data_IF_691903312782
#
_entry.id   IF_691903312782
#
_cell.length_a   1.000
_cell.length_b   1.000
_cell.length_c   1.000
_cell.angle_alpha   90.00
_cell.angle_beta   90.00
_cell.angle_gamma   90.00
#
_symmetry.space_group_name_H-M   'P 1'
#
loop_
_entity.id
_entity.type
_entity.pdbx_description
1 polymer ?
#
# COMPACT_ATOMS: atom_id res chain seq x y z
N UNK A 1 41.89 44.23 -32.67
CA UNK A 1 40.38 43.13 -33.15
C UNK A 1 40.98 42.54 -33.93
N UNK A 2 40.63 41.18 -33.63
CA UNK A 2 40.22 39.60 -34.04
C UNK A 2 40.34 38.83 -32.46
N UNK A 3 39.26 38.63 -32.25
CA UNK A 3 38.70 37.16 -32.54
C UNK A 3 39.24 36.11 -31.04
N UNK A 4 38.56 35.61 -30.13
CA UNK A 4 37.38 35.19 -29.55
C UNK A 4 37.99 33.53 -29.47
N UNK A 5 37.78 32.29 -28.43
CA UNK A 5 37.13 32.36 -27.23
C UNK A 5 37.71 31.17 -26.62
N UNK A 6 37.46 31.42 -25.00
CA UNK A 6 37.61 30.39 -24.09
C UNK A 6 37.21 29.31 -24.48
N UNK A 7 38.15 27.81 -24.09
CA UNK A 7 37.55 26.86 -24.30
C UNK A 7 37.12 26.90 -22.63
N UNK A 8 35.45 26.28 -23.24
CA UNK A 8 34.31 25.93 -22.18
C UNK A 8 33.95 24.80 -22.21
N UNK A 9 35.51 23.88 -21.13
CA UNK A 9 34.64 22.27 -20.61
C UNK A 9 33.80 22.22 -19.64
N UNK A 10 32.54 22.25 -20.38
CA UNK A 10 31.37 21.70 -19.65
C UNK A 10 30.94 20.08 -19.35
N UNK A 11 31.78 20.07 -18.41
CA UNK A 11 31.81 18.50 -18.09
C UNK A 11 30.29 17.88 -17.31
N UNK A 12 29.77 18.13 -17.76
CA UNK A 12 28.31 17.97 -16.79
C UNK A 12 28.05 16.46 -16.49
N UNK A 13 29.01 15.94 -15.69
CA UNK A 13 28.50 14.74 -15.01
C UNK A 13 28.00 14.74 -13.60
N UNK A 14 26.95 14.10 -13.54
CA UNK A 14 26.09 13.70 -12.41
C UNK A 14 25.10 14.85 -12.41
N UNK A 15 24.16 14.18 -12.05
CA UNK A 15 23.27 13.30 -11.75
C UNK A 15 21.79 13.51 -12.28
N UNK A 16 21.74 11.80 -13.01
CA UNK A 16 20.56 11.26 -13.50
C UNK A 16 20.08 11.06 -12.45
N UNK A 17 18.46 12.26 -12.85
CA UNK A 17 17.28 12.06 -11.59
C UNK A 17 16.95 10.05 -11.69
N UNK A 18 16.86 9.61 -10.78
CA UNK A 18 17.01 8.28 -10.63
C UNK A 18 15.66 8.01 -11.46
N UNK A 19 15.86 7.13 -12.26
CA UNK A 19 14.91 6.38 -12.86
C UNK A 19 13.40 6.31 -11.61
N UNK A 20 12.42 7.17 -11.79
CA UNK A 20 11.45 6.76 -10.73
C UNK A 20 11.31 5.10 -10.46
N UNK A 21 11.98 4.36 -9.70
CA UNK A 21 12.09 2.87 -10.15
C UNK A 21 10.21 2.18 -10.24
N UNK A 22 10.00 2.04 -11.28
CA UNK A 22 8.94 1.11 -11.35
C UNK A 22 7.53 2.02 -11.19
N UNK A 23 7.09 2.27 -11.93
CA UNK A 23 5.66 3.26 -12.18
C UNK A 23 4.92 2.32 -12.39
N UNK A 24 4.37 1.04 -12.90
CA UNK A 24 3.40 0.52 -13.76
C UNK A 24 3.92 -1.32 -13.09
N UNK A 25 4.50 -1.61 -12.30
CA UNK A 25 4.53 -3.16 -12.12
C UNK A 25 3.84 -3.48 -10.85
N UNK A 26 3.52 -2.99 -9.89
CA UNK A 26 2.66 -3.46 -8.88
C UNK A 26 1.17 -3.06 -8.80
N UNK A 27 0.55 -4.43 -8.46
CA UNK A 27 -1.00 -4.28 -8.59
C UNK A 27 -1.33 -2.97 -7.39
N UNK A 28 -0.09 -2.71 -6.31
CA UNK A 28 -0.82 -2.02 -5.41
C UNK A 28 0.20 -0.27 -5.29
N UNK A 29 -0.36 0.94 -4.98
CA UNK A 29 0.43 1.68 -5.15
C UNK A 29 0.81 2.11 -3.48
N UNK A 30 1.68 2.32 -3.63
CA UNK A 30 2.81 2.21 -2.81
C UNK A 30 2.83 4.04 -2.21
N UNK A 31 2.88 4.33 -0.77
CA UNK A 31 3.14 5.67 -0.45
C UNK A 31 4.25 5.52 1.02
N UNK A 32 5.05 6.40 0.62
CA UNK A 32 6.46 6.23 1.77
C UNK A 32 6.65 7.85 1.56
N UNK A 33 6.23 8.83 0.71
CA UNK A 33 6.73 10.10 0.70
C UNK A 33 6.01 10.75 0.13
N UNK A 34 5.98 12.11 0.45
CA UNK A 34 4.94 13.20 0.07
C UNK A 34 4.84 13.40 -1.64
N UNK A 35 5.60 13.02 -2.28
CA UNK A 35 5.74 12.97 -3.75
C UNK A 35 4.56 11.56 -4.31
N UNK A 36 4.55 10.24 -3.45
CA UNK A 36 3.91 9.89 -3.48
C UNK A 36 2.28 9.69 -3.21
N UNK A 37 1.98 10.04 -2.29
CA UNK A 37 1.06 10.90 -1.89
C UNK A 37 0.14 11.84 -2.81
N UNK A 38 0.43 12.62 -3.36
CA UNK A 38 0.36 13.27 -4.33
C UNK A 38 0.04 12.46 -5.41
N UNK A 39 1.17 11.87 -6.06
CA UNK A 39 1.02 10.55 -7.10
C UNK A 39 -0.33 10.32 -6.81
N UNK A 40 -0.56 9.16 -5.77
CA UNK A 40 -1.67 8.41 -5.30
C UNK A 40 -3.09 9.20 -5.65
N UNK A 41 -3.18 10.33 -5.06
CA UNK A 41 -4.27 11.49 -4.78
C UNK A 41 -4.73 11.61 -6.26
N UNK A 42 -3.44 11.91 -7.10
CA UNK A 42 -3.87 12.21 -8.70
C UNK A 42 -4.43 10.79 -9.07
N UNK A 43 -4.32 10.20 -9.09
CA UNK A 43 -4.67 8.90 -9.08
C UNK A 43 -5.68 8.15 -9.01
N UNK A 44 -6.55 8.30 -7.49
CA UNK A 44 -7.33 8.04 -6.95
C UNK A 44 -8.61 7.40 -7.34
N UNK A 45 -9.06 7.41 -8.19
CA UNK A 45 -10.15 6.44 -8.57
C UNK A 45 -9.59 5.60 -10.13
N UNK A 46 -8.38 5.30 -9.77
CA UNK A 46 -7.48 4.22 -10.67
C UNK A 46 -6.69 3.62 -9.94
N UNK A 47 -6.50 3.65 -8.89
CA UNK A 47 -5.89 2.74 -7.92
C UNK A 47 -6.54 1.46 -7.69
N UNK A 48 -6.13 0.60 -7.52
CA UNK A 48 -6.42 -1.12 -7.57
C UNK A 48 -5.67 -1.54 -6.07
N UNK A 49 -5.63 -0.89 -4.95
CA UNK A 49 -5.18 -1.14 -3.86
C UNK A 49 -3.87 0.15 -3.43
N UNK A 50 -4.00 0.15 -1.24
CA UNK A 50 -2.45 1.52 -1.34
C UNK A 50 -1.65 0.51 -0.48
N UNK A 51 -0.50 0.66 0.20
CA UNK A 51 0.56 0.29 0.79
C UNK A 51 0.91 1.20 1.78
N UNK A 52 0.79 1.69 2.80
CA UNK A 52 1.36 2.89 3.31
C UNK A 52 2.14 2.56 4.39
N UNK A 53 3.62 3.19 4.05
CA UNK A 53 4.37 2.69 4.84
C UNK A 53 4.72 3.94 6.16
N UNK A 54 4.44 2.40 7.61
CA UNK A 54 4.08 2.95 8.97
C UNK A 54 5.38 4.25 9.26
N UNK A 55 6.41 4.45 9.07
CA UNK A 55 7.42 5.48 9.28
C UNK A 55 7.05 6.63 9.15
N UNK A 56 6.49 6.52 7.63
CA UNK A 56 6.29 7.96 7.10
C UNK A 56 4.99 8.46 7.35
N UNK A 57 3.99 7.80 7.78
CA UNK A 57 2.48 7.93 8.11
C UNK A 57 2.90 8.71 9.68
N UNK A 58 3.51 8.23 10.25
CA UNK A 58 3.86 8.48 11.90
C UNK A 58 4.47 9.66 11.78
N UNK A 59 5.46 9.96 10.70
CA UNK A 59 6.20 11.32 10.96
C UNK A 59 5.31 12.69 10.21
N UNK A 60 4.36 12.18 9.39
CA UNK A 60 4.30 13.21 8.61
C UNK A 60 3.10 14.28 9.18
N UNK A 61 3.06 15.61 8.81
CA UNK A 61 2.75 16.54 9.47
C UNK A 61 0.54 16.58 9.21
N UNK A 62 0.04 17.09 9.74
CA UNK A 62 -1.76 16.93 10.00
C UNK A 62 -1.78 16.92 8.98
N UNK A 63 -1.71 17.89 7.88
CA UNK A 63 -2.25 17.81 6.61
C UNK A 63 -2.28 16.54 5.69
N UNK A 64 -0.70 16.29 5.91
CA UNK A 64 -0.12 15.23 4.98
C UNK A 64 -1.60 13.25 5.83
N UNK A 65 -1.39 13.99 6.95
CA UNK A 65 -2.57 12.26 7.25
C UNK A 65 -3.73 12.11 6.78
N UNK A 66 -4.03 13.50 6.92
CA UNK A 66 -5.57 13.74 6.42
C UNK A 66 -5.67 13.68 4.91
N UNK A 67 -5.09 13.72 4.05
CA UNK A 67 -4.55 13.65 2.64
C UNK A 67 -4.76 11.79 2.55
N UNK A 68 -3.86 11.27 3.26
CA UNK A 68 -3.79 9.83 3.20
C UNK A 68 -4.90 8.90 3.99
N UNK A 69 -5.71 9.76 4.70
CA UNK A 69 -6.60 9.04 5.49
C UNK A 69 -8.33 9.08 4.66
N UNK A 70 -8.18 10.47 4.05
CA UNK A 70 -8.70 10.43 2.89
C UNK A 70 -9.18 9.47 1.46
N UNK A 71 -7.77 9.54 0.98
CA UNK A 71 -7.42 8.26 0.19
C UNK A 71 -7.65 7.07 0.70
N UNK A 72 -7.65 6.35 2.13
CA UNK A 72 -7.72 5.23 2.64
C UNK A 72 -9.27 4.87 2.28
N UNK A 73 -9.87 5.91 2.81
CA UNK A 73 -11.37 5.93 2.60
C UNK A 73 -11.98 6.14 1.49
N UNK A 74 -11.08 6.54 0.46
CA UNK A 74 -11.79 6.52 -1.15
C UNK A 74 -11.72 4.95 -1.54
N UNK A 75 -10.79 4.19 -1.01
CA UNK A 75 -10.35 2.79 -1.34
C UNK A 75 -11.24 2.27 -1.02
N UNK A 76 -11.01 2.05 0.69
CA UNK A 76 -12.31 0.95 1.37
C UNK A 76 -13.73 1.02 0.17
N UNK A 77 -14.13 2.47 0.12
CA UNK A 77 -15.17 2.40 -0.60
C UNK A 77 -15.39 1.89 -2.10
N UNK A 78 -13.68 1.49 -2.64
CA UNK A 78 -13.68 0.76 -3.81
C UNK A 78 -13.82 -0.74 -3.26
N UNK A 79 -13.76 -1.45 -2.30
CA UNK A 79 -13.56 -2.73 -1.92
C UNK A 79 -12.00 -3.25 -2.44
N UNK A 80 -11.26 -1.94 -2.84
CA UNK A 80 -9.46 -2.32 -2.53
C UNK A 80 -8.64 -2.48 -1.61
N UNK A 81 -7.45 -3.15 -1.28
CA UNK A 81 -6.95 -3.55 -0.19
C UNK A 81 -6.16 -2.68 -0.24
N UNK A 82 -6.19 -2.31 1.40
CA UNK A 82 -5.19 -1.25 2.04
C UNK A 82 -4.13 -1.90 3.11
N UNK A 83 -2.80 -1.48 2.73
CA UNK A 83 -1.88 -2.13 3.70
C UNK A 83 -1.23 -0.89 4.60
N UNK A 84 -0.69 -1.67 6.04
CA UNK A 84 -0.20 -0.51 6.39
C UNK A 84 1.74 -1.67 6.46
N UNK A 85 2.77 -0.80 6.28
CA UNK A 85 3.91 -1.92 5.99
C UNK A 85 5.13 -1.08 7.15
N UNK A 86 6.07 -2.01 7.57
CA UNK A 86 7.41 -1.05 8.24
C UNK A 86 7.62 -2.12 9.23
N UNK A 87 9.09 -1.83 9.47
CA UNK A 87 9.79 -2.48 10.61
C UNK A 87 9.24 -2.72 12.45
N UNK A 88 8.40 -1.63 12.51
CA UNK A 88 7.79 -1.38 14.04
C UNK A 88 6.23 -1.22 14.02
N UNK A 89 5.20 -2.17 13.55
CA UNK A 89 4.10 -1.38 12.76
C UNK A 89 2.86 -1.21 14.24
N UNK A 90 2.26 0.21 14.00
CA UNK A 90 1.83 1.19 14.91
C UNK A 90 0.48 0.33 14.54
N UNK A 91 -0.44 -0.43 15.01
CA UNK A 91 -1.32 -1.28 14.53
C UNK A 91 -2.44 -0.04 15.01
N UNK A 92 -2.38 1.24 16.07
CA UNK A 92 -3.51 1.71 16.28
C UNK A 92 -4.03 2.60 14.62
N UNK A 93 -2.60 2.97 13.63
CA UNK A 93 -3.08 3.38 12.77
C UNK A 93 -4.19 2.52 11.30
N UNK A 94 -3.47 1.12 11.67
CA UNK A 94 -5.07 0.49 10.79
C UNK A 94 -6.16 0.22 11.64
N UNK A 95 -5.83 0.06 12.69
CA UNK A 95 -7.65 -0.13 13.91
C UNK A 95 -8.10 1.46 13.54
N UNK A 96 -7.53 2.53 13.11
CA UNK A 96 -8.02 3.65 13.30
C UNK A 96 -9.03 3.24 11.64
N UNK A 97 -7.97 2.92 10.59
CA UNK A 97 -8.49 2.53 9.12
C UNK A 97 -9.94 2.00 9.35
N UNK A 98 -9.54 0.60 9.80
CA UNK A 98 -10.60 -0.46 9.84
C UNK A 98 -11.08 -0.38 11.68
N UNK A 99 -11.73 -0.24 11.93
CA UNK A 99 -11.83 -0.29 13.79
C UNK A 99 -12.25 -1.79 13.88
N UNK A 100 -13.15 -2.64 12.67
CA UNK A 100 -13.42 -3.93 13.28
C UNK A 100 -12.05 -5.03 13.65
N UNK A 101 -10.60 -4.43 13.22
CA UNK A 101 -9.61 -4.62 13.12
C UNK A 101 -9.11 -4.82 14.65
N UNK A 102 -9.58 -4.03 15.68
CA UNK A 102 -9.11 -3.75 16.83
C UNK A 102 -8.92 -5.09 17.89
N UNK A 103 -7.52 -5.30 18.36
CA UNK A 103 -7.00 -6.38 19.22
C UNK A 103 -7.46 -7.97 18.27
N UNK A 104 -7.48 -7.99 17.30
CA UNK A 104 -7.52 -8.82 15.92
C UNK A 104 -6.09 -9.49 15.93
N UNK A 105 -5.16 -8.46 16.26
CA UNK A 105 -3.87 -8.89 15.92
C UNK A 105 -3.18 -9.56 17.02
N UNK A 106 -2.30 -10.72 16.70
CA UNK A 106 -1.86 -11.59 17.95
C UNK A 106 -0.26 -11.37 18.21
N UNK A 107 0.51 -11.20 16.81
CA UNK A 107 1.71 -11.19 16.52
C UNK A 107 2.52 -10.01 16.30
N UNK A 108 3.58 -8.97 16.38
CA UNK A 108 4.18 -7.82 16.06
C UNK A 108 4.36 -7.81 14.59
N UNK A 109 3.62 -7.37 13.82
CA UNK A 109 3.58 -7.28 12.25
C UNK A 109 4.69 -6.54 11.48
N UNK A 110 5.49 -7.03 10.83
CA UNK A 110 6.12 -6.29 9.53
C UNK A 110 5.18 -5.32 8.52
N UNK A 111 4.10 -5.85 8.15
CA UNK A 111 2.93 -5.76 7.82
C UNK A 111 1.97 -6.57 8.33
N UNK A 112 0.69 -5.43 8.34
CA UNK A 112 -0.55 -5.34 8.24
C UNK A 112 -1.47 -5.24 7.01
N UNK A 113 -3.01 -5.71 6.36
CA UNK A 113 -3.56 -5.31 5.62
C UNK A 113 -5.10 -5.67 5.84
N UNK A 114 -6.14 -5.17 5.50
CA UNK A 114 -7.41 -5.32 5.23
C UNK A 114 -8.34 -4.89 4.10
N UNK A 115 -9.60 -5.57 3.41
CA UNK A 115 -9.87 -5.16 2.51
C UNK A 115 -10.95 -5.88 2.47
N UNK A 116 -12.18 -5.30 1.79
CA UNK A 116 -13.38 -5.72 1.48
C UNK A 116 -13.75 -6.63 0.52
N UNK A 117 -14.54 -7.54 0.77
CA UNK A 117 -14.90 -8.92 -0.38
C UNK A 117 -16.57 -8.94 -0.44
N UNK A 118 -16.90 -9.71 -1.42
CA UNK A 118 -18.09 -9.92 -1.74
C UNK A 118 -18.23 -11.66 -1.87
N UNK A 119 -19.07 -12.27 -1.52
CA UNK A 119 -19.22 -13.59 -1.85
C UNK A 119 -19.92 -13.28 -3.34
N UNK A 120 -19.42 -15.01 -3.96
CA UNK A 120 -19.57 -15.01 -5.42
C UNK A 120 -20.60 -16.16 -5.88
N UNK A 121 -21.44 -16.60 -5.20
CA UNK A 121 -21.93 -17.27 -5.20
C UNK A 121 -23.46 -17.54 -3.84
N UNK A 122 -24.61 -17.72 -4.22
CA UNK A 122 -26.13 -17.96 -3.24
C UNK A 122 -25.25 -18.71 -1.98
N UNK A 123 -24.59 -19.78 -2.12
CA UNK A 123 -24.20 -20.78 -1.10
C UNK A 123 -23.75 -19.96 0.18
N UNK A 124 -21.95 -19.50 -0.66
CA UNK A 124 -21.35 -18.46 0.18
C UNK A 124 -22.02 -17.32 0.95
N UNK A 125 -23.10 -16.65 0.10
CA UNK A 125 -24.01 -15.38 0.82
C UNK A 125 -24.67 -16.21 1.61
N UNK A 126 -25.57 -17.08 1.91
CA UNK A 126 -26.14 -17.79 2.64
C UNK A 126 -25.64 -18.13 3.54
N UNK A 127 -24.11 -18.38 3.56
CA UNK A 127 -23.73 -19.15 5.04
C UNK A 127 -22.64 -18.19 6.09
N UNK A 128 -22.75 -16.89 5.41
CA UNK A 128 -22.37 -15.79 5.76
C UNK A 128 -23.61 -15.10 6.75
N UNK A 129 -23.96 -15.06 8.09
CA UNK A 129 -24.57 -14.57 8.92
C UNK A 129 -24.97 -13.13 8.19
N UNK A 130 -24.54 -12.24 7.53
CA UNK A 130 -24.76 -11.33 6.51
C UNK A 130 -24.75 -11.23 5.06
N UNK A 131 -24.20 -11.96 4.91
CA UNK A 131 -24.57 -12.03 3.32
C UNK A 131 -22.60 -11.82 2.51
N UNK A 132 -21.89 -11.19 3.38
CA UNK A 132 -20.78 -10.80 3.24
C UNK A 132 -19.85 -11.24 4.35
N UNK A 133 -18.30 -10.96 4.34
CA UNK A 133 -17.22 -11.04 4.98
C UNK A 133 -17.36 -9.70 5.55
N UNK A 134 -17.42 -8.67 6.31
CA UNK A 134 -16.59 -7.42 6.65
C UNK A 134 -15.55 -7.16 6.38
N UNK A 135 -14.57 -7.75 5.37
CA UNK A 135 -13.54 -7.69 4.48
C UNK A 135 -12.45 -9.02 5.55
N UNK A 136 -11.30 -9.29 4.94
CA UNK A 136 -10.70 -9.95 5.32
C UNK A 136 -9.44 -9.05 5.69
N UNK A 137 -8.87 -9.46 7.19
CA UNK A 137 -8.04 -8.81 7.54
C UNK A 137 -6.97 -9.74 7.41
N UNK A 138 -5.89 -9.21 7.24
CA UNK A 138 -4.53 -9.85 7.22
C UNK A 138 -3.21 -9.42 8.31
N UNK A 139 -2.83 -10.36 7.93
CA UNK A 139 -1.54 -9.57 9.31
C UNK A 139 -0.46 -11.12 8.86
N UNK A 140 0.72 -9.95 8.65
CA UNK A 140 2.20 -10.36 8.04
C UNK A 140 3.10 -10.17 9.52
N UNK A 141 3.39 -11.44 10.65
CA UNK A 141 4.25 -11.35 11.11
C UNK A 141 5.59 -12.38 10.08
N UNK A 142 6.62 -10.93 10.06
CA UNK A 142 7.67 -11.84 9.19
C UNK A 142 8.58 -12.49 10.60
N UNK A 143 8.77 -13.74 10.17
CA UNK A 143 9.61 -14.58 11.78
C UNK A 143 11.24 -14.21 11.73
N UNK A 144 11.43 -13.62 10.76
CA UNK A 144 13.08 -13.05 10.51
C UNK A 144 13.65 -12.05 11.01
N UNK A 145 13.21 -11.49 11.64
CA UNK A 145 13.35 -10.04 12.17
C UNK A 145 14.47 -9.02 11.28
N UNK A 146 14.20 -8.82 10.27
CA UNK A 146 15.54 -8.80 9.50
C UNK A 146 15.41 -7.22 8.88
N UNK A 147 15.64 -6.35 8.86
CA UNK A 147 15.45 -5.19 8.21
C UNK A 147 15.56 -5.41 6.89
N UNK A 148 14.55 -5.54 6.69
CA UNK A 148 13.95 -5.47 5.11
C UNK A 148 14.39 -3.45 4.35
N UNK A 149 14.89 -3.03 3.27
CA UNK A 149 14.53 -2.08 2.80
C UNK A 149 13.24 -2.02 2.04
N UNK A 150 13.05 -0.43 1.79
CA UNK A 150 11.98 -0.46 1.00
C UNK A 150 11.53 -1.30 -0.35
N UNK A 151 12.43 -1.30 -1.07
CA UNK A 151 12.05 -2.35 -2.08
C UNK A 151 11.78 -3.76 -1.79
N UNK A 152 12.24 -4.40 -0.99
CA UNK A 152 11.99 -5.34 -0.21
C UNK A 152 11.20 -5.55 0.72
N UNK A 153 10.23 -4.69 0.68
CA UNK A 153 8.90 -4.66 1.45
C UNK A 153 7.69 -4.31 0.08
N UNK A 154 8.31 -3.58 -0.74
CA UNK A 154 7.40 -3.41 -2.20
C UNK A 154 7.54 -5.05 -2.85
N UNK A 155 8.18 -5.58 -3.01
CA UNK A 155 8.29 -6.75 -3.58
C UNK A 155 7.76 -7.92 -2.95
N UNK A 156 7.77 -7.71 -1.19
CA UNK A 156 7.44 -8.56 -0.70
C UNK A 156 5.24 -8.72 -0.57
N UNK A 157 5.11 -7.36 0.33
CA UNK A 157 3.65 -7.14 -0.05
C UNK A 157 3.19 -7.65 -1.37
N UNK A 158 3.70 -7.27 -2.47
CA UNK A 158 3.26 -7.41 -4.12
C UNK A 158 3.00 -8.92 -3.84
N UNK A 159 3.85 -9.85 -3.93
CA UNK A 159 4.46 -11.11 -3.88
C UNK A 159 2.78 -11.91 -3.17
N UNK A 160 2.54 -11.33 -1.68
CA UNK A 160 1.96 -11.83 -0.40
C UNK A 160 0.21 -11.42 -1.58
N UNK A 161 -0.02 -10.16 -1.90
CA UNK A 161 -0.96 -9.94 -2.20
C UNK A 161 -1.32 -10.69 -3.70
N UNK A 162 -0.60 -10.79 -4.39
CA UNK A 162 -1.05 -11.54 -5.61
C UNK A 162 -1.14 -13.17 -4.92
N UNK A 163 -1.18 -13.63 -4.09
CA UNK A 163 -1.16 -14.90 -3.60
C UNK A 163 -2.29 -14.87 -3.10
N UNK A 164 -2.70 -13.93 -2.27
CA UNK A 164 -3.99 -13.73 -1.37
C UNK A 164 -4.75 -13.43 -2.30
N UNK A 165 -5.08 -12.96 -3.11
CA UNK A 165 -5.85 -12.27 -4.21
C UNK A 165 -6.28 -13.39 -5.04
N UNK A 166 -5.54 -14.68 -5.25
CA UNK A 166 -5.90 -16.08 -5.64
C UNK A 166 -6.88 -16.81 -4.75
N UNK A 167 -6.21 -17.11 -3.68
CA UNK A 167 -6.82 -18.22 -2.68
C UNK A 167 -8.14 -17.54 -2.63
N UNK A 168 -8.54 -16.69 -1.76
CA UNK A 168 -9.73 -15.62 -2.10
C UNK A 168 -10.68 -15.94 -2.73
N UNK A 169 -10.34 -15.95 -4.47
CA UNK A 169 -10.84 -16.64 -5.41
C UNK A 169 -11.29 -17.78 -5.10
N UNK A 170 -10.24 -18.78 -4.80
CA UNK A 170 -10.15 -20.13 -5.03
C UNK A 170 -11.68 -20.79 -3.77
N UNK A 171 -11.54 -19.54 -2.90
CA UNK A 171 -12.43 -19.93 -1.77
C UNK A 171 -13.78 -19.06 -1.66
N UNK A 172 -14.30 -18.73 -3.33
CA UNK A 172 -14.91 -18.26 -3.53
C UNK A 172 -15.74 -16.52 -3.88
N UNK A 173 -14.65 -15.94 -3.03
CA UNK A 173 -15.02 -14.63 -2.80
C UNK A 173 -14.24 -13.62 -4.06
N UNK A 174 -14.97 -12.48 -4.33
CA UNK A 174 -14.55 -11.45 -5.46
C UNK A 174 -13.92 -10.35 -4.38
N UNK A 175 -12.65 -9.69 -5.14
CA UNK A 175 -12.01 -8.57 -5.29
C UNK A 175 -12.08 -8.12 -6.74
N UNK A 176 -12.25 -6.50 -6.09
CA UNK A 176 -12.32 -5.94 -7.08
C UNK A 176 -11.06 -5.51 -8.28
N UNK A 177 -10.78 -5.58 -9.50
CA UNK A 177 -9.84 -6.14 -9.96
C UNK A 177 -9.36 -4.77 -10.61
#
# INVERSE_FOLDING_TARGET
MTRLAGACLILALFICPEEIAGKDHYELTFVASNEEVDIALNKSEALRGLAVRNEFYDAADQKTKEKMDNLVNSIKNNLQPIFIYGQSLRLEILESWFPQAKGYFRCQPTMAGAFSTLPVNEELQNSTEDGYLPGKTFLMCDPDDTAKSEQEFREYISAFWLTEKQDIREEGYATLN
#
